data_IF_929341989681
#
_entry.id   IF_929341989681
#
_cell.length_a   1.000
_cell.length_b   1.000
_cell.length_c   1.000
_cell.angle_alpha   90.00
_cell.angle_beta   90.00
_cell.angle_gamma   90.00
#
_symmetry.space_group_name_H-M   'P 1'
#
loop_
_entity.id
_entity.type
_entity.pdbx_description
1 polymer ?
#
# COMPACT_ATOMS: atom_id res chain seq x y z
N UNK A 1 -6.96 5.00 -12.10
CA UNK A 1 -7.63 4.32 -11.36
C UNK A 1 -8.95 4.97 -11.50
N UNK A 2 -9.30 5.98 -12.81
CA UNK A 2 -10.34 6.26 -13.53
C UNK A 2 -10.97 4.65 -13.85
N UNK A 3 -10.41 4.25 -14.99
CA UNK A 3 -10.90 3.09 -15.33
C UNK A 3 -11.61 2.29 -14.26
N UNK A 4 -10.89 2.07 -13.18
CA UNK A 4 -11.59 1.13 -12.18
C UNK A 4 -12.88 1.44 -11.51
N UNK A 5 -13.04 2.98 -11.35
CA UNK A 5 -14.31 3.68 -10.65
C UNK A 5 -15.31 3.66 -12.15
N UNK A 6 -14.96 3.46 -12.88
CA UNK A 6 -15.84 3.17 -14.05
C UNK A 6 -17.02 1.98 -14.22
N UNK A 7 -15.70 1.16 -14.26
CA UNK A 7 -16.28 -0.30 -13.85
C UNK A 7 -17.62 -0.14 -12.77
N UNK A 8 -16.71 0.25 -11.66
CA UNK A 8 -17.48 -0.18 -10.35
C UNK A 8 -18.97 0.49 -10.21
N UNK A 9 -19.02 1.80 -11.45
CA UNK A 9 -20.03 3.01 -11.57
C UNK A 9 -21.17 1.81 -12.46
N UNK A 10 -20.44 0.90 -13.68
CA UNK A 10 -21.44 0.42 -13.94
C UNK A 10 -22.20 -0.89 -13.47
N UNK A 11 -21.01 -1.51 -12.35
CA UNK A 11 -21.47 -2.71 -11.49
C UNK A 11 -22.78 -2.45 -10.07
N UNK A 12 -22.86 -0.64 -9.95
CA UNK A 12 -23.51 -0.24 -9.00
C UNK A 12 -23.31 0.41 -7.63
N UNK A 13 -21.82 0.34 -7.72
CA UNK A 13 -20.53 0.14 -6.44
C UNK A 13 -20.58 1.14 -5.80
N UNK A 14 -21.08 1.40 -4.56
CA UNK A 14 -21.27 3.17 -4.07
C UNK A 14 -19.36 3.53 -3.94
N UNK A 15 -19.05 4.76 -4.17
CA UNK A 15 -18.30 5.27 -3.28
C UNK A 15 -17.64 4.41 -1.83
N UNK A 16 -18.83 4.56 -1.02
CA UNK A 16 -18.78 3.82 0.31
C UNK A 16 -18.49 2.10 0.30
N UNK A 17 -18.84 1.54 -0.47
CA UNK A 17 -18.30 0.30 -0.41
C UNK A 17 -16.54 -0.19 -0.63
N UNK A 18 -16.63 1.29 -2.37
CA UNK A 18 -15.52 0.95 -2.70
C UNK A 18 -13.88 1.80 -1.78
N UNK A 19 -14.76 2.39 -0.78
CA UNK A 19 -14.00 2.91 0.16
C UNK A 19 -13.33 1.76 1.24
N UNK A 20 -14.28 1.31 1.67
CA UNK A 20 -13.85 -0.01 2.63
C UNK A 20 -13.13 -0.95 2.02
N UNK A 21 -13.57 -1.65 0.81
CA UNK A 21 -12.50 -2.22 0.23
C UNK A 21 -11.27 -1.64 0.00
N UNK A 22 -11.40 -0.70 -0.30
CA UNK A 22 -9.53 -0.10 -0.15
C UNK A 22 -9.15 0.20 1.08
N UNK A 23 -9.57 0.54 1.76
CA UNK A 23 -9.38 0.80 3.37
C UNK A 23 -8.67 -0.71 4.11
N UNK A 24 -9.79 -1.77 3.48
CA UNK A 24 -9.28 -2.95 4.37
C UNK A 24 -7.63 -3.71 3.22
N UNK A 25 -7.85 -3.32 2.40
CA UNK A 25 -6.42 -3.72 1.18
C UNK A 25 -5.62 -2.76 1.70
N UNK A 26 -5.76 -2.01 1.90
CA UNK A 26 -4.41 -0.51 2.41
C UNK A 26 -3.76 -1.58 3.72
N UNK A 27 -4.84 -1.39 4.70
CA UNK A 27 -4.75 -1.99 6.52
C UNK A 27 -3.72 -3.31 6.10
N UNK A 28 -4.45 -4.37 4.95
CA UNK A 28 -3.09 -5.60 5.33
C UNK A 28 -1.66 -5.10 4.04
N UNK A 29 -2.10 -4.52 3.37
CA UNK A 29 -0.72 -4.37 2.81
C UNK A 29 0.29 -3.20 3.40
N UNK A 30 0.02 -2.27 4.37
CA UNK A 30 0.83 -1.23 4.76
C UNK A 30 1.28 -2.43 6.15
N UNK A 31 1.07 -3.35 6.79
CA UNK A 31 1.92 -4.28 7.96
C UNK A 31 3.56 -4.80 6.57
N UNK A 32 2.83 -5.13 5.45
CA UNK A 32 3.87 -5.76 4.77
C UNK A 32 4.75 -4.40 4.28
N UNK A 33 4.63 -3.45 3.66
CA UNK A 33 4.88 -2.50 3.16
C UNK A 33 5.76 -1.65 4.02
N UNK A 34 5.53 -1.39 5.31
CA UNK A 34 6.03 -1.04 6.69
C UNK A 34 7.68 -2.27 7.28
N UNK A 35 7.25 -3.20 6.89
CA UNK A 35 8.49 -4.41 7.01
C UNK A 35 9.51 -4.19 6.11
N UNK A 36 9.14 -4.46 4.75
CA UNK A 36 9.92 -3.47 3.85
C UNK A 36 10.54 -2.28 4.09
N UNK A 37 10.18 -1.53 4.48
CA UNK A 37 10.81 -0.50 4.46
C UNK A 37 11.64 -0.71 5.96
N UNK A 38 11.56 -1.06 6.89
CA UNK A 38 12.25 -1.59 8.18
C UNK A 38 13.72 -2.05 7.82
N UNK A 39 13.45 -3.06 7.00
CA UNK A 39 14.97 -3.85 6.37
C UNK A 39 15.20 -3.22 5.47
N UNK A 40 14.79 -2.11 4.26
CA UNK A 40 15.74 -1.01 3.51
C UNK A 40 16.59 -0.13 4.56
N UNK A 41 16.02 0.17 4.97
CA UNK A 41 16.47 0.97 6.37
C UNK A 41 17.50 0.22 7.20
N UNK A 42 17.47 -0.80 7.58
CA UNK A 42 18.74 -1.09 8.40
C UNK A 42 19.34 -2.10 7.37
N UNK A 43 19.38 -1.56 6.29
CA UNK A 43 20.53 -2.29 4.96
C UNK A 43 21.23 -1.12 4.75
N UNK A 44 20.45 0.02 4.56
CA UNK A 44 21.22 1.00 4.37
C UNK A 44 22.14 1.97 5.32
N UNK A 45 22.03 1.71 7.06
CA UNK A 45 22.73 1.56 8.22
C UNK A 45 23.63 1.02 8.02
N UNK A 46 23.60 -0.24 7.72
CA UNK A 46 25.10 -1.50 7.16
C UNK A 46 25.92 -0.56 6.64
N UNK A 47 25.14 0.20 5.28
CA UNK A 47 25.98 0.54 4.19
C UNK A 47 26.76 1.19 4.57
N UNK A 48 25.94 2.43 5.25
CA UNK A 48 26.88 3.70 6.09
C UNK A 48 28.35 3.24 6.70
N UNK A 49 27.60 2.12 7.90
CA UNK A 49 29.00 1.69 8.53
C UNK A 49 30.45 1.32 7.82
N UNK A 50 29.97 0.27 7.26
CA UNK A 50 31.04 -0.14 6.17
C UNK A 50 31.91 0.58 5.37
N UNK A 51 30.93 1.91 5.33
CA UNK A 51 31.90 2.98 4.01
C UNK A 51 32.18 4.37 5.04
N UNK A 52 32.67 4.12 6.16
CA UNK A 52 33.07 4.87 7.02
C UNK A 52 34.16 3.96 8.04
#
# INVERSE_FOLDING_TARGET
MESYFGVAKEQGLTNKEIGAVQSIVMAVSAGRVRAQFRDARIKSKKRKKTKS
#
